data_IF_728462488352
#
_entry.id   IF_728462488352
#
_cell.length_a   1.000
_cell.length_b   1.000
_cell.length_c   1.000
_cell.angle_alpha   90.00
_cell.angle_beta   90.00
_cell.angle_gamma   90.00
#
_symmetry.space_group_name_H-M   'P 1'
#
loop_
_entity.id
_entity.type
_entity.pdbx_description
1 polymer ?
#
# COMPACT_ATOMS: atom_id res chain seq x y z
N UNK A 1 26.59 -15.96 15.37
CA UNK A 1 26.33 -16.30 13.71
C UNK A 1 24.64 -15.08 13.23
N UNK A 2 24.47 -14.34 13.37
CA UNK A 2 23.46 -13.61 13.50
C UNK A 2 22.43 -13.84 12.16
N UNK A 3 21.13 -14.09 12.47
CA UNK A 3 19.90 -14.45 11.72
C UNK A 3 20.18 -13.77 10.02
N UNK A 4 20.08 -14.03 8.74
CA UNK A 4 19.88 -13.61 7.87
C UNK A 4 18.51 -12.61 7.85
N UNK A 5 18.63 -11.48 7.98
CA UNK A 5 17.39 -10.60 7.81
C UNK A 5 16.84 -10.99 6.53
N UNK A 6 15.66 -10.76 6.12
CA UNK A 6 14.78 -10.76 5.38
C UNK A 6 15.36 -10.00 4.09
N UNK A 7 16.00 -9.95 3.18
CA UNK A 7 15.88 -9.15 1.93
C UNK A 7 14.96 -9.77 0.83
N UNK A 8 13.88 -8.72 0.71
CA UNK A 8 12.52 -8.93 -0.19
C UNK A 8 13.46 -9.17 -2.24
N UNK A 9 13.68 -10.13 -1.93
CA UNK A 9 14.92 -9.80 -3.47
C UNK A 9 13.92 -9.67 -4.57
N UNK A 10 12.41 -8.88 -4.42
CA UNK A 10 11.41 -9.52 -5.62
C UNK A 10 10.80 -8.35 -5.62
N UNK A 11 10.65 -7.95 -6.98
CA UNK A 11 9.95 -6.66 -7.82
C UNK A 11 8.71 -7.35 -7.83
N UNK A 12 7.94 -7.24 -6.34
CA UNK A 12 6.57 -7.67 -6.03
C UNK A 12 5.41 -6.56 -6.34
N UNK A 13 4.16 -7.04 -7.27
CA UNK A 13 3.67 -6.32 -7.86
C UNK A 13 2.73 -5.32 -7.30
N UNK A 14 2.50 -5.15 -5.66
CA UNK A 14 2.16 -4.28 -4.83
C UNK A 14 3.97 -2.69 -5.07
N UNK A 15 5.06 -3.12 -5.18
CA UNK A 15 5.77 -2.66 -4.71
C UNK A 15 6.08 -1.71 -6.37
N UNK A 16 5.70 -2.70 -7.43
CA UNK A 16 6.28 -1.97 -8.78
C UNK A 16 4.69 -0.96 -9.11
N UNK A 17 3.51 -1.33 -8.46
CA UNK A 17 2.71 -0.28 -8.47
C UNK A 17 2.78 0.66 -8.00
N UNK A 18 3.22 0.92 -6.56
CA UNK A 18 3.84 1.79 -5.82
C UNK A 18 4.42 2.99 -6.48
N UNK A 19 5.73 2.37 -6.96
CA UNK A 19 6.34 2.91 -7.99
C UNK A 19 6.02 3.67 -9.03
N UNK A 20 5.24 2.87 -9.49
CA UNK A 20 4.59 3.70 -10.50
C UNK A 20 3.40 4.51 -9.94
N UNK A 21 2.66 4.30 -9.34
CA UNK A 21 1.80 5.65 -8.33
C UNK A 21 2.61 7.04 -8.38
N UNK A 22 3.51 6.48 -7.16
CA UNK A 22 4.88 7.68 -7.26
C UNK A 22 5.53 8.45 -8.72
N UNK A 23 5.92 7.71 -9.36
CA UNK A 23 5.68 8.59 -11.03
C UNK A 23 4.81 9.16 -11.37
N UNK A 24 3.31 8.42 -11.07
CA UNK A 24 2.63 9.73 -11.72
C UNK A 24 1.75 10.75 -10.65
N UNK A 25 2.59 10.71 -9.49
CA UNK A 25 2.52 11.46 -8.69
C UNK A 25 3.44 12.20 -9.12
N UNK A 26 4.54 12.16 -9.47
CA UNK A 26 5.75 13.36 -10.01
C UNK A 26 5.37 13.59 -11.00
N UNK A 27 4.71 12.79 -12.16
CA UNK A 27 3.65 13.91 -13.56
C UNK A 27 2.77 14.56 -13.36
N UNK A 28 1.90 14.65 -12.09
CA UNK A 28 0.21 15.13 -11.66
C UNK A 28 1.20 16.76 -11.75
N UNK A 29 0.45 17.11 -12.74
CA UNK A 29 0.86 19.16 -13.23
C UNK A 29 2.19 19.31 -13.26
N UNK A 30 2.78 18.29 -13.39
CA UNK A 30 4.02 18.95 -14.14
C UNK A 30 4.27 19.61 -15.70
N UNK A 31 4.88 21.04 -15.19
CA UNK A 31 4.58 22.08 -16.79
C UNK A 31 5.40 21.36 -17.80
N UNK A 32 5.35 20.55 -18.71
CA UNK A 32 6.38 20.80 -19.71
C UNK A 32 6.29 22.19 -20.87
N UNK A 33 7.41 22.55 -19.93
CA UNK A 33 8.14 24.53 -21.16
C UNK A 33 7.96 23.93 -23.27
N UNK A 34 7.95 23.24 -23.17
CA UNK A 34 7.55 22.73 -25.03
C UNK A 34 5.76 23.44 -25.48
N UNK A 35 4.61 23.27 -24.13
CA UNK A 35 3.16 23.82 -24.68
C UNK A 35 3.02 25.40 -25.05
N UNK A 36 3.94 26.07 -25.20
CA UNK A 36 4.25 27.68 -25.28
C UNK A 36 4.82 27.71 -26.32
N UNK A 37 5.81 26.64 -26.59
CA UNK A 37 7.12 27.11 -28.04
C UNK A 37 6.70 26.62 -29.06
N UNK A 38 6.98 27.20 -29.86
CA UNK A 38 6.82 26.75 -31.53
C UNK A 38 7.64 25.46 -32.41
N UNK A 39 8.69 25.31 -31.28
CA UNK A 39 9.64 24.37 -31.16
C UNK A 39 9.95 23.38 -30.16
N UNK A 40 9.46 22.23 -29.97
CA UNK A 40 9.83 21.55 -28.75
C UNK A 40 10.99 20.83 -28.79
N UNK A 41 11.84 21.39 -28.05
CA UNK A 41 13.43 21.48 -28.57
C UNK A 41 13.68 20.10 -27.36
N UNK A 42 13.11 19.62 -26.02
CA UNK A 42 13.30 18.46 -25.14
C UNK A 42 11.81 17.73 -25.27
N UNK A 43 11.86 16.53 -25.05
CA UNK A 43 10.96 15.24 -24.76
C UNK A 43 10.40 15.87 -23.18
N UNK A 44 8.85 15.53 -23.14
CA UNK A 44 8.73 16.11 -21.62
C UNK A 44 9.57 15.14 -20.19
N UNK A 45 9.98 13.79 -20.58
CA UNK A 45 10.81 13.35 -19.96
C UNK A 45 12.51 13.86 -19.43
N UNK A 46 12.55 14.43 -20.39
CA UNK A 46 13.78 14.79 -20.60
C UNK A 46 13.81 16.48 -19.37
N UNK A 47 12.86 16.76 -19.83
CA UNK A 47 12.54 18.04 -18.99
C UNK A 47 12.06 17.70 -17.76
N UNK A 48 11.56 16.74 -17.07
CA UNK A 48 11.83 16.12 -16.19
C UNK A 48 12.39 16.06 -15.17
N UNK A 49 13.45 14.98 -15.85
CA UNK A 49 14.53 14.18 -14.97
C UNK A 49 15.32 15.90 -14.73
N UNK A 50 15.47 17.02 -15.89
CA UNK A 50 16.20 18.13 -15.51
C UNK A 50 15.79 18.62 -14.66
N UNK A 51 14.58 18.95 -14.21
CA UNK A 51 13.90 19.36 -12.70
C UNK A 51 14.15 18.47 -11.54
N UNK A 52 14.07 17.27 -11.61
CA UNK A 52 14.78 16.38 -10.27
C UNK A 52 16.48 16.32 -10.45
N UNK A 53 16.94 16.86 -11.37
CA UNK A 53 18.53 16.73 -11.28
C UNK A 53 18.92 18.28 -11.00
N UNK A 54 18.00 19.41 -10.94
CA UNK A 54 18.15 20.42 -10.13
C UNK A 54 17.76 20.74 -8.92
N UNK A 55 16.56 20.20 -8.53
CA UNK A 55 16.16 20.01 -7.35
C UNK A 55 16.88 19.33 -6.13
N UNK A 56 17.50 18.00 -6.59
CA UNK A 56 18.67 17.21 -6.11
C UNK A 56 19.63 17.85 -5.46
N UNK A 57 20.09 19.45 -6.28
CA UNK A 57 21.16 19.61 -5.83
C UNK A 57 21.22 20.66 -4.35
N UNK A 58 19.98 21.17 -3.58
CA UNK A 58 19.98 20.97 -2.46
C UNK A 58 20.16 19.91 -1.17
N UNK A 59 20.23 19.00 -1.56
CA UNK A 59 20.63 17.58 -0.49
C UNK A 59 21.91 16.55 -1.36
N UNK A 60 22.45 16.38 -0.21
CA UNK A 60 23.61 16.04 -0.55
C UNK A 60 23.21 14.37 -1.15
N UNK A 61 22.23 13.69 -0.04
CA UNK A 61 21.93 12.29 -0.80
C UNK A 61 21.48 11.98 -1.72
N UNK A 62 20.40 13.14 -1.91
CA UNK A 62 19.43 13.07 -3.27
C UNK A 62 20.40 13.72 -4.67
N UNK A 63 21.55 14.55 -4.75
CA UNK A 63 22.58 14.71 -5.20
C UNK A 63 23.20 13.26 -5.53
N UNK A 64 23.82 12.31 -4.62
CA UNK A 64 24.42 11.37 -5.26
C UNK A 64 24.34 10.33 -6.02
N UNK A 65 22.15 10.73 -5.49
CA UNK A 65 21.72 8.84 -6.10
C UNK A 65 21.28 9.56 -7.32
N UNK A 66 21.29 10.54 -8.11
CA UNK A 66 20.92 11.57 -9.27
C UNK A 66 22.34 11.35 -9.94
N UNK A 67 23.59 11.51 -9.71
CA UNK A 67 24.76 11.16 -10.25
C UNK A 67 25.35 10.08 -10.27
N UNK A 68 24.49 8.96 -9.24
CA UNK A 68 24.90 7.56 -9.86
C UNK A 68 24.01 6.92 -10.56
N UNK A 69 22.39 7.21 -11.14
CA UNK A 69 21.53 7.17 -11.98
C UNK A 69 22.12 7.56 -13.55
N UNK A 70 23.25 8.82 -13.47
CA UNK A 70 23.72 9.60 -14.88
C UNK A 70 25.25 8.85 -14.66
N UNK A 71 25.55 8.01 -14.46
CA UNK A 71 26.48 6.89 -14.52
C UNK A 71 26.15 5.66 -14.83
N UNK A 72 25.08 5.10 -14.70
CA UNK A 72 24.48 4.24 -15.59
C UNK A 72 24.59 4.19 -17.00
N UNK A 73 25.13 3.42 -17.62
CA UNK A 73 25.51 3.80 -19.14
C UNK A 73 24.45 3.41 -20.27
N UNK A 74 23.14 2.35 -19.68
CA UNK A 74 22.32 1.25 -19.98
C UNK A 74 21.14 2.11 -20.06
N UNK A 75 20.70 3.29 -18.98
CA UNK A 75 20.06 3.86 -18.90
C UNK A 75 19.69 5.37 -20.16
N UNK A 76 19.18 4.69 -21.48
CA UNK A 76 19.50 5.56 -22.82
C UNK A 76 18.30 6.85 -22.55
N UNK A 77 17.27 6.09 -22.09
CA UNK A 77 16.14 7.28 -21.83
C UNK A 77 15.76 7.92 -20.93
N UNK A 78 15.40 9.22 -20.81
CA UNK A 78 14.97 10.18 -19.58
C UNK A 78 14.03 9.07 -18.59
N UNK A 79 13.09 8.62 -19.26
CA UNK A 79 12.11 7.99 -18.38
C UNK A 79 12.38 6.68 -17.57
N UNK A 80 13.58 6.33 -18.49
CA UNK A 80 14.43 5.02 -17.33
C UNK A 80 15.21 5.21 -16.42
N UNK A 81 15.74 7.02 -16.59
CA UNK A 81 16.58 7.45 -15.38
C UNK A 81 15.76 7.34 -14.44
N UNK A 82 14.18 9.02 -14.56
CA UNK A 82 13.18 8.78 -13.30
C UNK A 82 13.11 7.52 -12.68
N UNK A 83 12.53 6.44 -13.44
CA UNK A 83 12.41 5.13 -12.93
C UNK A 83 13.55 4.28 -12.12
N UNK A 84 14.92 4.75 -12.34
CA UNK A 84 16.04 3.63 -12.00
C UNK A 84 15.92 4.57 -10.87
N UNK A 85 15.63 5.87 -10.93
CA UNK A 85 15.94 6.81 -9.43
C UNK A 85 15.16 6.51 -8.36
N UNK A 86 13.60 6.71 -8.80
CA UNK A 86 12.46 6.26 -7.70
C UNK A 86 13.00 4.88 -7.13
N UNK A 87 13.33 3.82 -7.72
CA UNK A 87 14.25 2.22 -7.40
C UNK A 87 15.16 2.53 -6.64
N UNK A 88 16.14 3.08 -6.86
CA UNK A 88 17.29 3.64 -5.97
C UNK A 88 17.26 4.26 -5.17
N UNK A 89 16.18 5.26 -4.57
CA UNK A 89 15.40 5.96 -3.44
C UNK A 89 14.80 4.88 -2.70
N UNK A 90 14.27 4.07 -3.07
CA UNK A 90 13.61 2.63 -2.27
C UNK A 90 14.69 2.03 -1.78
N UNK A 91 15.52 1.21 -2.90
CA UNK A 91 16.68 0.21 -2.48
C UNK A 91 17.49 1.58 -0.74
N UNK A 92 17.44 2.54 -1.09
CA UNK A 92 18.45 2.92 0.13
C UNK A 92 17.92 3.24 0.95
N UNK A 93 16.11 3.21 1.05
CA UNK A 93 15.23 3.62 1.76
C UNK A 93 15.13 5.32 2.25
N UNK A 94 15.33 5.91 1.10
CA UNK A 94 15.58 7.56 1.05
C UNK A 94 13.96 8.37 0.60
N UNK A 95 13.08 7.13 -0.12
CA UNK A 95 12.11 7.62 -0.53
C UNK A 95 11.12 8.91 0.42
N UNK A 96 11.01 8.62 1.70
CA UNK A 96 10.91 9.60 2.49
C UNK A 96 11.42 11.04 2.41
N UNK A 97 12.67 10.88 2.25
CA UNK A 97 13.28 12.02 2.39
C UNK A 97 13.18 13.06 0.97
N UNK A 98 13.58 12.25 -0.43
CA UNK A 98 13.53 13.01 -1.43
C UNK A 98 12.16 13.57 -1.99
N UNK A 99 10.84 12.69 -1.59
CA UNK A 99 9.75 13.49 -1.83
C UNK A 99 9.45 14.52 -0.96
N UNK A 100 9.74 14.37 0.30
CA UNK A 100 9.90 15.81 1.28
C UNK A 100 10.92 17.01 0.50
N UNK A 101 12.03 16.44 0.09
CA UNK A 101 13.10 17.93 -0.44
C UNK A 101 12.37 18.25 -1.72
N UNK A 102 11.26 17.43 -2.77
CA UNK A 102 10.36 17.96 -3.69
C UNK A 102 9.93 18.44 -3.32
N UNK A 103 8.68 17.80 -2.82
CA UNK A 103 8.04 18.95 -2.48
C UNK A 103 7.99 20.11 -1.76
N UNK A 104 9.43 20.65 -0.50
CA UNK A 104 9.09 21.43 0.02
C UNK A 104 10.08 22.67 -1.15
N UNK A 105 10.61 21.89 -1.94
CA UNK A 105 11.72 22.66 -2.99
C UNK A 105 10.96 24.29 -3.67
N UNK A 106 12.38 24.70 -2.97
CA UNK A 106 11.94 26.57 -3.89
C UNK A 106 11.63 26.41 -5.32
N UNK A 107 12.02 25.75 -6.19
CA UNK A 107 11.63 25.41 -7.49
C UNK A 107 10.69 24.66 -8.25
N UNK A 108 9.97 24.15 -7.02
CA UNK A 108 8.98 23.89 -7.07
C UNK A 108 7.63 24.17 -7.97
N UNK A 109 7.27 25.87 -7.90
CA UNK A 109 6.82 26.56 -8.66
C UNK A 109 7.26 26.70 -10.29
N UNK A 110 8.23 26.56 -10.15
CA UNK A 110 8.79 27.03 -11.56
C UNK A 110 8.26 25.91 -12.33
N UNK A 111 8.45 24.71 -12.08
CA UNK A 111 7.96 22.65 -12.83
C UNK A 111 6.82 22.52 -12.69
N UNK A 112 6.02 22.98 -11.35
CA UNK A 112 4.72 22.55 -11.53
C UNK A 112 3.49 23.66 -11.55
N UNK A 113 2.26 23.00 -11.66
CA UNK A 113 1.27 23.98 -12.09
C UNK A 113 1.14 23.90 -10.27
N UNK A 114 -0.05 25.15 -10.12
CA UNK A 114 -1.07 25.61 -8.98
C UNK A 114 -1.45 24.41 -8.31
N UNK A 115 -2.60 23.50 -9.36
CA UNK A 115 -3.20 22.12 -9.24
C UNK A 115 -2.31 21.24 -8.37
N UNK A 116 -0.84 21.22 -9.20
CA UNK A 116 0.12 19.83 -8.94
C UNK A 116 -0.18 19.20 -7.10
N UNK A 117 -0.34 17.55 -7.17
CA UNK A 117 0.06 17.13 -6.00
C UNK A 117 1.06 17.36 -4.70
N UNK A 118 2.13 17.22 -5.74
CA UNK A 118 3.24 17.87 -4.85
C UNK A 118 3.29 19.82 -4.26
N UNK A 119 2.15 19.99 -4.91
CA UNK A 119 1.82 21.24 -4.28
C UNK A 119 0.83 21.78 -3.72
N UNK A 120 0.26 20.76 -3.28
CA UNK A 120 -1.22 20.85 -1.75
C UNK A 120 -0.93 19.79 -0.93
N UNK A 121 -1.61 20.62 0.16
CA UNK A 121 -1.18 19.78 1.19
C UNK A 121 -1.39 18.45 1.55
N UNK A 122 -1.90 17.54 0.57
CA UNK A 122 -2.13 16.21 0.74
C UNK A 122 -0.81 15.64 0.39
N UNK A 123 -0.07 16.40 -0.01
CA UNK A 123 1.42 15.76 -0.31
C UNK A 123 2.86 15.38 0.91
N UNK A 124 2.01 16.24 1.84
CA UNK A 124 2.57 15.67 3.73
C UNK A 124 1.93 14.44 4.05
N UNK A 125 0.65 14.03 3.95
CA UNK A 125 0.18 12.73 4.18
C UNK A 125 0.82 11.62 3.39
N UNK A 126 1.26 11.95 1.80
CA UNK A 126 1.90 10.90 1.07
C UNK A 126 3.03 10.89 1.80
N UNK A 127 3.79 11.81 2.06
CA UNK A 127 5.51 11.31 2.62
C UNK A 127 5.11 11.10 3.59
N UNK A 128 4.14 11.15 4.45
CA UNK A 128 4.21 10.81 6.11
C UNK A 128 3.59 9.38 5.70
N UNK A 129 3.57 8.58 4.83
CA UNK A 129 3.22 7.59 4.37
C UNK A 129 4.52 7.02 3.99
N UNK A 130 5.47 7.34 2.94
CA UNK A 130 6.23 6.73 2.68
C UNK A 130 7.77 6.81 4.12
N UNK A 131 7.28 7.32 4.92
CA UNK A 131 8.44 6.83 5.90
C UNK A 131 8.59 5.76 6.81
N UNK A 132 7.10 4.84 6.28
CA UNK A 132 6.70 3.43 7.29
C UNK A 132 7.25 2.69 6.17
N UNK A 133 8.11 3.01 4.85
CA UNK A 133 8.51 2.18 3.78
C UNK A 133 10.21 2.30 3.95
N UNK A 134 10.57 2.38 4.72
CA UNK A 134 12.17 3.28 5.24
C UNK A 134 12.68 1.88 6.54
N UNK A 135 11.55 0.76 6.64
CA UNK A 135 12.13 -0.55 7.32
C UNK A 135 11.88 -1.39 5.80
N UNK A 136 11.92 -1.34 4.94
CA UNK A 136 11.39 -2.68 4.12
C UNK A 136 13.05 -2.30 3.24
N UNK A 137 13.88 -3.81 3.16
CA UNK A 137 14.92 -3.99 2.57
C UNK A 137 14.39 -4.57 0.82
N UNK A 138 14.38 -3.93 -0.22
CA UNK A 138 14.38 -4.26 -1.49
C UNK A 138 15.71 -4.53 -2.11
N UNK A 139 15.59 -5.33 -2.93
CA UNK A 139 16.63 -5.12 -4.12
C UNK A 139 15.80 -5.19 -5.70
N UNK A 140 15.90 -4.21 -6.31
CA UNK A 140 14.85 -3.91 -7.35
C UNK A 140 15.86 -3.89 -8.68
N UNK A 141 15.07 -4.07 -10.10
CA UNK A 141 16.02 -4.56 -11.06
C UNK A 141 15.68 -3.39 -12.09
N UNK A 142 17.10 -2.93 -12.13
CA UNK A 142 17.83 -1.67 -12.98
C UNK A 142 18.14 -1.77 -14.72
N UNK A 143 17.50 -2.71 -15.12
CA UNK A 143 17.72 -3.13 -16.33
C UNK A 143 17.04 -2.39 -17.34
N UNK A 144 17.63 -1.55 -18.74
CA UNK A 144 16.83 -0.88 -19.21
C UNK A 144 15.60 -0.98 -20.07
N UNK A 145 15.54 -2.80 -20.14
CA UNK A 145 14.31 -2.67 -21.38
C UNK A 145 13.34 -2.67 -20.20
N UNK A 146 13.58 -3.19 -19.20
CA UNK A 146 12.69 -3.88 -18.03
C UNK A 146 11.83 -2.48 -17.30
N UNK A 147 12.88 -1.15 -17.21
CA UNK A 147 12.56 -0.15 -17.05
C UNK A 147 11.95 0.57 -17.75
N UNK A 148 11.87 -0.01 -19.35
CA UNK A 148 11.26 0.71 -20.45
C UNK A 148 10.03 0.38 -21.04
N UNK A 149 9.86 -1.10 -20.92
CA UNK A 149 8.58 -1.59 -20.76
C UNK A 149 7.56 -1.75 -19.61
N UNK A 150 8.03 -1.06 -18.92
CA UNK A 150 7.34 -0.68 -17.52
C UNK A 150 5.39 0.03 -18.09
N UNK A 151 4.42 -0.86 -17.27
CA UNK A 151 3.19 -0.48 -17.76
C UNK A 151 2.78 0.76 -17.22
N UNK A 152 1.56 1.97 -18.34
CA UNK A 152 1.48 3.17 -17.76
C UNK A 152 0.54 3.29 -17.02
N UNK A 153 -0.47 2.59 -16.34
CA UNK A 153 -1.35 2.55 -15.93
C UNK A 153 -1.41 1.45 -14.93
N UNK A 154 -1.79 1.36 -13.54
CA UNK A 154 -2.04 0.53 -12.09
C UNK A 154 -3.42 0.42 -11.99
N UNK A 155 -4.18 -1.11 -12.18
CA UNK A 155 -5.46 -1.14 -11.59
C UNK A 155 -5.56 -0.98 -10.24
N UNK A 156 -6.18 0.83 -9.90
CA UNK A 156 -6.32 0.96 -8.62
C UNK A 156 -7.89 0.26 -7.79
N UNK A 157 -8.70 -0.50 -8.66
CA UNK A 157 -9.90 -1.48 -8.15
C UNK A 157 -8.68 -2.15 -7.06
N UNK A 158 -7.85 -3.21 -6.99
CA UNK A 158 -6.75 -4.04 -6.23
C UNK A 158 -7.08 -2.76 -4.58
N UNK A 159 -6.76 -1.24 -4.80
CA UNK A 159 -6.19 -1.01 -3.42
C UNK A 159 -7.06 0.35 -3.59
N UNK A 160 -8.73 0.36 -3.83
CA UNK A 160 -9.42 1.42 -3.38
C UNK A 160 -10.56 0.59 -2.81
N UNK A 161 -10.81 0.78 -1.22
CA UNK A 161 -11.84 0.39 -1.22
C UNK A 161 -13.11 1.39 0.10
N UNK A 162 -13.98 1.60 -0.82
CA UNK A 162 -14.67 2.65 -0.61
C UNK A 162 -15.41 2.06 0.65
N UNK A 163 -15.65 3.10 1.80
CA UNK A 163 -15.82 2.53 2.78
C UNK A 163 -17.61 2.30 2.95
N UNK A 164 -18.10 2.99 1.78
CA UNK A 164 -19.91 2.44 1.72
C UNK A 164 -20.13 1.34 0.94
N UNK A 165 -19.44 1.18 0.52
CA UNK A 165 -19.81 -0.39 -1.02
C UNK A 165 -18.81 -1.46 -0.71
N UNK A 166 -20.45 -2.37 -0.21
CA UNK A 166 -19.67 -3.79 0.18
C UNK A 166 -19.40 -4.78 -0.93
N UNK A 167 -17.94 -4.61 -1.35
CA UNK A 167 -17.31 -5.10 -2.26
C UNK A 167 -17.52 -7.20 -2.32
N UNK A 168 -18.48 -7.25 -2.59
CA UNK A 168 -18.86 -8.50 -2.58
C UNK A 168 -17.78 -9.50 -3.89
N UNK A 169 -16.63 -9.77 -3.47
CA UNK A 169 -15.58 -10.08 -4.43
C UNK A 169 -14.38 -9.85 -3.32
N UNK A 170 -13.28 -11.47 -3.62
CA UNK A 170 -11.78 -11.46 -3.48
C UNK A 170 -11.52 -11.01 -1.97
N UNK A 171 -11.18 -11.80 -1.03
CA UNK A 171 -10.17 -12.45 -0.53
C UNK A 171 -8.88 -12.10 -0.98
N UNK A 172 -8.37 -11.01 -1.07
CA UNK A 172 -6.61 -10.84 -0.96
C UNK A 172 -6.25 -10.29 0.25
N UNK A 173 -5.64 -10.30 1.10
CA UNK A 173 -4.43 -10.28 1.73
C UNK A 173 -3.72 -9.20 1.05
N UNK A 174 -3.35 -8.06 1.89
CA UNK A 174 -2.69 -7.80 4.02
C UNK A 174 -3.51 -5.93 4.09
N UNK A 175 -2.80 -5.87 5.19
CA UNK A 175 -2.48 -6.36 6.24
C UNK A 175 -3.54 -5.37 7.46
N UNK A 176 -3.32 -4.40 7.58
CA UNK A 176 -3.78 -3.48 9.00
C UNK A 176 -5.56 -3.84 8.98
N UNK A 177 -6.35 -4.30 8.30
CA UNK A 177 -7.24 -5.32 8.54
C UNK A 177 -7.72 -6.44 8.71
N UNK A 178 -6.07 -7.42 9.17
CA UNK A 178 -6.40 -8.83 9.60
C UNK A 178 -6.84 -9.01 11.04
N UNK A 179 -6.23 -8.33 11.98
CA UNK A 179 -6.75 -8.07 13.20
C UNK A 179 -7.98 -7.59 13.49
N UNK A 180 -8.88 -6.95 12.65
CA UNK A 180 -9.92 -6.48 12.75
C UNK A 180 -10.78 -7.39 11.99
N UNK A 181 -10.48 -8.29 10.72
CA UNK A 181 -11.28 -9.38 9.98
C UNK A 181 -11.39 -10.68 10.95
N UNK A 182 -9.82 -10.76 11.57
CA UNK A 182 -9.84 -11.94 12.89
C UNK A 182 -10.95 -11.69 13.87
N UNK A 183 -10.80 -10.68 14.35
CA UNK A 183 -11.60 -10.56 15.54
C UNK A 183 -13.00 -10.78 15.40
N UNK A 184 -13.64 -9.71 14.06
CA UNK A 184 -15.32 -9.82 13.34
C UNK A 184 -15.33 -11.17 13.12
N UNK A 185 -14.56 -12.00 12.40
CA UNK A 185 -14.58 -13.54 12.02
C UNK A 185 -15.17 -14.63 13.57
N UNK A 186 -14.03 -14.63 14.45
CA UNK A 186 -13.87 -15.00 15.75
C UNK A 186 -15.30 -14.57 16.80
N UNK A 187 -15.43 -13.30 16.69
CA UNK A 187 -16.49 -12.67 17.61
C UNK A 187 -18.20 -13.25 16.64
N UNK A 188 -17.96 -13.99 15.42
CA UNK A 188 -18.96 -14.09 14.33
C UNK A 188 -19.33 -15.39 14.99
N UNK A 189 -18.42 -16.57 15.01
CA UNK A 189 -18.14 -17.88 15.50
C UNK A 189 -18.58 -17.96 17.03
N UNK A 190 -17.57 -17.18 17.73
CA UNK A 190 -18.66 -17.19 18.84
C UNK A 190 -19.74 -17.23 19.62
N UNK A 191 -20.44 -16.16 18.93
CA UNK A 191 -22.23 -15.38 18.91
C UNK A 191 -22.49 -16.81 18.25
N UNK A 192 -22.31 -17.63 16.71
CA UNK A 192 -22.71 -18.72 16.74
C UNK A 192 -22.55 -19.81 17.72
N UNK A 193 -21.53 -20.22 17.90
CA UNK A 193 -21.36 -21.21 19.05
C UNK A 193 -22.43 -20.58 20.34
N UNK A 194 -22.56 -19.51 20.96
CA UNK A 194 -22.66 -19.52 22.27
C UNK A 194 -24.49 -19.77 22.15
N UNK A 195 -25.08 -19.02 20.66
CA UNK A 195 -26.40 -19.85 20.42
C UNK A 195 -27.03 -21.16 20.26
N UNK A 196 -25.62 -22.05 19.68
CA UNK A 196 -25.77 -22.74 20.17
C UNK A 196 -25.92 -23.92 21.70
N UNK A 197 -25.05 -23.64 22.35
CA UNK A 197 -24.76 -23.76 23.63
C UNK A 197 -25.91 -23.12 23.93
N UNK A 198 -26.60 -21.88 24.31
CA UNK A 198 -28.10 -21.70 24.91
C UNK A 198 -28.92 -22.49 24.47
N UNK A 199 -29.89 -22.94 23.00
CA UNK A 199 -30.64 -23.63 22.72
C UNK A 199 -30.41 -24.69 23.08
N UNK A 200 -29.21 -25.70 23.67
CA UNK A 200 -28.60 -26.76 23.97
C UNK A 200 -29.20 -27.43 25.41
N UNK A 201 -28.94 -25.91 25.98
CA UNK A 201 -29.29 -26.01 27.88
C UNK A 201 -30.87 -25.63 27.63
N UNK A 202 -31.56 -25.12 26.60
CA UNK A 202 -32.94 -24.90 27.26
C UNK A 202 -33.58 -26.13 26.75
N UNK A 203 -33.10 -27.24 26.09
CA UNK A 203 -33.40 -28.63 25.65
C UNK A 203 -33.07 -29.58 26.52
N UNK A 204 -32.17 -29.11 27.17
CA UNK A 204 -31.15 -30.48 28.44
C UNK A 204 -32.40 -29.67 29.61
N UNK A 205 -32.57 -28.05 29.77
CA UNK A 205 -33.95 -28.01 30.69
C UNK A 205 -35.33 -28.79 30.91
N UNK A 206 -35.38 -28.59 29.84
CA UNK A 206 -36.75 -29.26 29.34
C UNK A 206 -36.96 -31.31 29.58
N UNK A 207 -35.61 -31.26 29.22
CA UNK A 207 -35.48 -33.08 29.64
C UNK A 207 -35.53 -32.88 30.83
N UNK A 208 -34.95 -32.55 31.79
CA UNK A 208 -34.80 -32.33 33.39
C UNK A 208 -35.96 -32.20 33.63
N UNK A 209 -37.03 -31.59 33.25
CA UNK A 209 -38.16 -31.68 33.87
C UNK A 209 -39.01 -32.53 33.64
N UNK A 210 -38.85 -32.69 32.33
CA UNK A 210 -39.62 -33.98 31.79
C UNK A 210 -39.06 -35.41 32.76
N UNK A 211 -37.74 -35.46 32.99
CA UNK A 211 -37.76 -36.28 33.66
C UNK A 211 -38.34 -36.59 35.12
N UNK A 212 -38.07 -35.49 36.02
CA UNK A 212 -38.91 -34.97 37.12
C UNK A 212 -40.10 -35.42 36.99
N UNK A 213 -40.70 -34.83 35.92
CA UNK A 213 -42.22 -34.97 36.10
C UNK A 213 -42.51 -36.64 35.91
N UNK A 214 -41.71 -37.76 35.42
CA UNK A 214 -42.15 -38.93 35.25
C UNK A 214 -41.37 -39.66 36.95
N UNK A 215 -40.23 -38.73 37.05
CA UNK A 215 -39.64 -39.38 38.75
C UNK A 215 -41.20 -39.06 39.70
N UNK A 216 -41.58 -37.90 39.53
CA UNK A 216 -42.84 -37.47 40.71
C UNK A 216 -44.04 -38.68 40.37
N UNK A 217 -44.36 -38.67 39.15
CA UNK A 217 -45.31 -39.46 38.57
C UNK A 217 -45.24 -40.75 39.56
N UNK A 218 -43.75 -41.66 38.95
CA UNK A 218 -43.63 -42.80 39.69
C UNK A 218 -43.52 -42.90 41.28
N UNK A 219 -43.32 -41.64 41.51
CA UNK A 219 -43.31 -41.99 43.49
C UNK A 219 -44.80 -41.91 43.84
N UNK A 220 -45.76 -40.79 42.95
CA UNK A 220 -47.22 -40.67 43.61
C UNK A 220 -47.95 -42.59 42.98
N UNK A 221 -47.19 -43.01 41.91
CA UNK A 221 -48.00 -44.12 41.94
C UNK A 221 -47.36 -45.48 42.75
N UNK A 222 -46.37 -45.26 43.02
CA UNK A 222 -45.71 -46.36 44.06
C UNK A 222 -46.54 -46.18 45.31
N UNK A 223 -47.10 -44.97 45.63
CA UNK A 223 -47.93 -44.63 46.98
C UNK A 223 -48.85 -44.67 47.31
N UNK A 224 -49.71 -45.39 45.74
CA UNK A 224 -50.55 -45.93 45.86
C UNK A 224 -50.91 -47.33 45.62
N UNK A 225 -50.04 -48.11 46.01
CA UNK A 225 -49.49 -49.74 46.04
C UNK A 225 -49.70 -50.03 47.08
N UNK A 226 -49.24 -49.48 47.97
CA UNK A 226 -49.20 -49.65 49.67
C UNK A 226 -50.01 -49.53 50.79
#
# INVERSE_FOLDING_TARGET
MADNNRILECDTQQISDLIMMLEKVLWHGFKAPGQKALIVLRSPDAEMWTAISRIARSDAAMLETVTCVDQIESLLTPISRIRAFIRLAMMQKKLFDFFTIIANSPLLKTYYEAWALLRQEEIVQLTGALLGLSVVDCNLVLEHDHLQDQPLSVDLSLYIRIPTVPTEGDNTVTANGSLERSYNKEKKLLLDQNSYLEERNRQLQCNIDNLKRKLSALENGNEQLL
#
